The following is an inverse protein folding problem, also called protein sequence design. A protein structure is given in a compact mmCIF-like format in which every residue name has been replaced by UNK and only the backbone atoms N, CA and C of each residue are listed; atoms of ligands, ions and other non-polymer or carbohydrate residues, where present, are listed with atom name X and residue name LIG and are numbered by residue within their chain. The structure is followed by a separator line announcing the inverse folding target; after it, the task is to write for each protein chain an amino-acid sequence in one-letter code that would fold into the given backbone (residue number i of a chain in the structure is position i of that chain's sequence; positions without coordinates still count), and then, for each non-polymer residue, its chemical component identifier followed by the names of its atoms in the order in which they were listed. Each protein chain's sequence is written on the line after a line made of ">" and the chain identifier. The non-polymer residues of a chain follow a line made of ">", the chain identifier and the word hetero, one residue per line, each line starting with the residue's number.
data_IF_995781562384
#
_entry.id   IF_995781562384
#
_cell.length_a   1.000
_cell.length_b   1.000
_cell.length_c   1.000
_cell.angle_alpha   90.00
_cell.angle_beta   90.00
_cell.angle_gamma   90.00
#
_symmetry.space_group_name_H-M   'P 1'
#
loop_
_entity.id
_entity.type
_entity.pdbx_description
1 polymer ?
#
# COMPACT_ATOMS: atom_id res chain seq x y z
N UNK A 1 -10.46 -9.47 8.46
CA UNK A 1 -9.28 -8.32 8.22
C UNK A 1 -10.02 -7.42 6.70
N UNK A 2 -10.47 -8.12 5.72
CA UNK A 2 -10.95 -7.32 4.51
C UNK A 2 -11.92 -6.37 4.96
N UNK A 3 -13.35 -6.43 5.63
CA UNK A 3 -14.19 -5.28 6.25
C UNK A 3 -13.62 -4.22 7.17
N UNK A 4 -12.86 -4.52 7.82
CA UNK A 4 -11.76 -3.99 8.31
C UNK A 4 -10.76 -2.53 7.58
N UNK A 5 -10.31 -3.26 6.69
CA UNK A 5 -9.94 -2.82 5.58
C UNK A 5 -10.71 -1.87 4.52
N UNK A 6 -11.88 -2.53 4.08
CA UNK A 6 -12.59 -1.42 3.84
C UNK A 6 -13.46 -0.08 4.56
N UNK A 7 -13.51 -0.26 5.71
CA UNK A 7 -13.78 0.94 6.78
C UNK A 7 -12.91 1.56 7.03
N UNK A 8 -11.74 1.65 6.93
CA UNK A 8 -10.35 1.85 7.04
C UNK A 8 -10.39 2.88 5.73
N UNK A 9 -10.73 2.44 4.91
CA UNK A 9 -10.14 3.02 3.10
C UNK A 9 -11.76 4.14 3.46
N UNK A 10 -12.48 4.19 3.66
CA UNK A 10 -13.52 5.36 3.69
C UNK A 10 -13.29 6.10 4.66
N UNK A 11 -12.48 5.76 5.72
CA UNK A 11 -11.73 6.73 6.69
C UNK A 11 -10.78 7.78 5.58
N UNK A 12 -10.10 6.86 5.67
CA UNK A 12 -8.64 7.30 4.94
C UNK A 12 -8.97 7.97 3.89
N UNK A 13 -10.07 8.05 2.84
CA UNK A 13 -10.78 9.07 2.15
C UNK A 13 -11.43 10.43 2.88
N UNK A 14 -11.54 10.60 3.88
CA UNK A 14 -11.30 11.57 4.69
C UNK A 14 -10.60 12.52 5.38
N UNK A 15 -9.35 11.47 5.82
CA UNK A 15 -8.70 11.59 7.27
C UNK A 15 -7.35 11.34 7.04
N UNK A 16 -6.06 12.24 6.04
CA UNK A 16 -4.89 11.86 6.13
C UNK A 16 -4.75 10.64 5.95
N UNK A 17 -3.41 10.45 5.10
CA UNK A 17 -2.41 8.97 4.83
C UNK A 17 -2.17 8.64 6.27
N UNK A 18 -2.48 7.59 6.18
CA UNK A 18 -1.77 6.79 7.95
C UNK A 18 -1.37 5.08 7.13
N UNK A 19 -0.03 4.85 7.87
CA UNK A 19 0.28 3.34 7.70
C UNK A 19 -1.12 2.28 7.46
N UNK A 20 -1.82 1.96 8.66
CA UNK A 20 -3.39 1.12 8.31
C UNK A 20 -3.84 1.52 7.16
N UNK A 21 -4.13 2.82 6.72
CA UNK A 21 -4.57 2.76 5.12
C UNK A 21 -3.75 2.37 4.39
N UNK A 22 -2.43 2.56 4.16
CA UNK A 22 -1.82 1.73 3.01
C UNK A 22 -1.61 0.25 3.06
N UNK A 23 -1.49 -0.22 4.07
CA UNK A 23 -1.60 -1.49 4.43
C UNK A 23 -3.22 -2.44 4.43
N UNK A 24 -4.09 -1.34 4.53
CA UNK A 24 -5.75 -1.32 4.00
C UNK A 24 -5.60 -1.60 2.47
N UNK A 25 -5.18 -0.32 1.75
CA UNK A 25 -5.02 -0.69 0.19
C UNK A 25 -4.18 -1.67 -0.57
N UNK A 26 -3.21 -1.75 0.31
CA UNK A 26 -2.31 -3.08 -0.12
C UNK A 26 -3.31 -4.53 -0.55
N UNK A 27 -3.90 -4.89 0.43
CA UNK A 27 -4.76 -6.12 0.75
C UNK A 27 -6.07 -6.09 0.25
N UNK A 28 -6.09 -4.39 0.04
CA UNK A 28 -7.65 -4.79 -1.13
C UNK A 28 -7.38 -5.02 -2.75
N UNK A 29 -6.43 -4.88 -2.99
CA UNK A 29 -5.66 -5.06 -4.43
C UNK A 29 -5.18 -5.95 -4.59
N UNK A 30 -4.67 -6.95 -3.54
CA UNK A 30 -3.96 -8.50 -3.37
C UNK A 30 -5.54 -8.94 -3.66
N UNK A 31 -6.36 -8.96 -2.79
CA UNK A 31 -7.94 -9.25 -2.87
C UNK A 31 -8.68 -9.30 -4.68
N UNK A 32 -7.98 -8.43 -5.07
CA UNK A 32 -8.78 -7.69 -6.16
C UNK A 32 -8.19 -8.39 -7.53
N UNK A 33 -6.72 -8.45 -7.35
CA UNK A 33 -6.04 -9.51 -7.98
C UNK A 33 -6.31 -10.69 -8.42
N UNK A 34 -6.97 -11.35 -7.24
CA UNK A 34 -7.13 -12.66 -7.01
C UNK A 34 -8.61 -12.82 -7.68
N UNK A 35 -9.64 -11.92 -7.58
CA UNK A 35 -10.75 -11.92 -7.98
C UNK A 35 -11.06 -11.25 -9.17
N UNK A 36 -10.03 -11.14 -10.38
CA UNK A 36 -9.76 -11.06 -11.78
C UNK A 36 -10.16 -9.66 -12.14
N UNK A 37 -10.34 -8.73 -11.03
CA UNK A 37 -10.13 -6.71 -10.82
C UNK A 37 -9.35 -6.27 -11.04
N UNK A 38 -8.59 -6.58 -12.11
CA UNK A 38 -7.20 -6.45 -12.30
C UNK A 38 -6.84 -4.42 -12.15
N UNK A 39 -8.25 -4.26 -13.17
CA UNK A 39 -8.24 -2.44 -13.23
C UNK A 39 -8.38 -2.25 -11.69
N UNK A 40 -8.74 -2.72 -10.87
CA UNK A 40 -9.12 -2.21 -9.99
C UNK A 40 -7.91 -2.18 -8.95
N UNK A 41 -7.47 -3.19 -8.79
CA UNK A 41 -6.25 -3.70 -8.09
C UNK A 41 -5.37 -2.72 -8.52
N UNK A 42 -5.04 -2.09 -9.53
CA UNK A 42 -3.81 -1.22 -10.21
C UNK A 42 -4.30 0.02 -9.76
N UNK A 43 -5.63 0.59 -10.01
CA UNK A 43 -6.08 1.62 -9.10
C UNK A 43 -5.66 1.63 -7.52
N UNK A 44 -5.93 0.71 -7.03
CA UNK A 44 -5.72 0.66 -5.38
C UNK A 44 -4.41 0.52 -4.97
N UNK A 45 -3.61 -0.07 -5.91
CA UNK A 45 -2.17 -0.16 -5.54
C UNK A 45 -1.52 1.23 -5.65
N UNK A 46 -1.83 1.93 -7.14
CA UNK A 46 -1.43 3.50 -7.32
C UNK A 46 -1.31 4.38 -5.90
N UNK A 47 -2.66 3.88 -5.78
CA UNK A 47 -3.30 4.64 -4.62
C UNK A 47 -2.14 4.42 -2.90
N UNK A 48 -2.36 3.34 -2.92
CA UNK A 48 -1.20 2.90 -1.93
C UNK A 48 0.20 3.40 -1.91
N UNK A 49 0.53 3.18 -2.81
CA UNK A 49 1.94 3.86 -3.53
C UNK A 49 2.13 5.33 -3.39
N UNK A 50 1.20 5.88 -3.31
CA UNK A 50 1.01 7.73 -3.32
C UNK A 50 1.33 8.26 -1.95
N UNK A 51 0.32 7.09 -1.09
CA UNK A 51 0.43 6.99 0.29
C UNK A 51 1.08 7.27 1.20
N UNK A 52 2.04 5.69 0.77
CA UNK A 52 3.20 5.60 1.12
C UNK A 52 4.38 6.49 1.16
N UNK A 53 3.97 6.76 0.04
CA UNK A 53 5.14 8.35 -0.37
C UNK A 53 4.87 9.70 0.12
N UNK A 54 3.59 9.74 0.77
CA UNK A 54 3.27 11.01 1.32
C UNK A 54 3.35 10.94 2.99
N UNK A 55 3.36 9.79 3.34
CA UNK A 55 4.28 9.17 4.48
C UNK A 55 5.58 9.04 4.92
N UNK A 56 6.15 9.26 3.92
CA UNK A 56 7.72 9.09 3.74
C UNK A 56 8.28 8.14 4.13
N UNK A 57 7.48 6.26 3.77
CA UNK A 57 7.97 5.31 4.07
C UNK A 57 8.79 4.70 2.98
N UNK A 58 9.48 5.62 2.17
CA UNK A 58 10.28 4.96 0.98
C UNK A 58 11.81 5.81 2.06
N UNK A 59 11.26 6.96 2.75
CA UNK A 59 12.95 7.44 2.81
C UNK A 59 13.17 6.51 4.31
N UNK A 60 14.65 5.47 4.10
CA UNK A 60 15.19 4.72 5.18
C UNK A 60 15.35 5.28 6.21
N UNK A 61 14.17 4.95 7.28
CA UNK A 61 14.92 5.32 8.77
C UNK A 61 15.72 4.93 9.46
N UNK A 62 17.02 5.23 9.31
CA UNK A 62 18.34 4.62 9.72
C UNK A 62 18.07 4.71 11.63
N UNK A 63 19.32 5.11 12.30
CA UNK A 63 19.36 5.01 13.69
C UNK A 63 18.11 6.12 14.27
N UNK A 64 17.50 6.74 13.29
CA UNK A 64 16.45 7.66 13.85
C UNK A 64 14.97 7.33 14.36
N UNK A 65 15.43 5.95 14.12
CA UNK A 65 13.99 5.01 15.01
C UNK A 65 14.50 4.68 16.08
N UNK A 66 13.71 5.07 17.39
CA UNK A 66 14.31 4.04 18.80
C UNK A 66 13.42 2.55 18.96
N UNK A 67 12.85 2.54 17.69
CA UNK A 67 11.51 1.51 17.53
C UNK A 67 11.74 0.57 16.27
N UNK A 68 13.30 -0.37 16.62
CA UNK A 68 13.24 -0.98 15.19
C UNK A 68 12.28 -1.95 14.60
N UNK A 69 11.52 -2.29 15.49
CA UNK A 69 10.28 -3.19 14.87
C UNK A 69 9.43 -2.10 14.23
N UNK A 70 9.02 -0.70 14.24
CA UNK A 70 7.92 0.31 13.82
C UNK A 70 8.73 0.76 12.42
N UNK A 71 10.03 0.64 12.60
CA UNK A 71 10.82 0.88 11.26
C UNK A 71 11.08 0.02 10.28
N UNK A 72 11.53 -1.22 10.84
CA UNK A 72 10.76 -2.23 9.72
C UNK A 72 9.69 -2.93 9.68
N UNK A 73 8.50 -2.28 9.93
CA UNK A 73 7.22 -2.29 9.51
C UNK A 73 6.72 -1.85 8.29
N UNK A 74 7.53 -0.70 8.47
CA UNK A 74 7.49 0.74 7.38
C UNK A 74 8.49 0.42 6.25
N UNK A 75 8.71 -0.22 6.29
CA UNK A 75 10.15 -0.94 4.99
C UNK A 75 9.40 -2.22 4.54
N UNK A 76 8.73 -2.99 5.39
CA UNK A 76 8.03 -3.96 4.58
C UNK A 76 6.82 -3.55 3.89
N UNK A 77 6.19 -2.35 4.10
CA UNK A 77 4.85 -2.20 3.99
C UNK A 77 5.63 -1.20 2.51
N UNK A 78 6.31 -0.33 2.46
CA UNK A 78 6.51 0.21 1.13
C UNK A 78 7.30 -0.83 -0.24
N UNK A 79 8.47 -1.56 0.55
CA UNK A 79 8.37 -2.76 -0.64
C UNK A 79 7.40 -3.58 -1.02
N UNK A 80 6.27 -3.93 -0.17
CA UNK A 80 5.32 -4.75 -0.29
C UNK A 80 4.48 -3.57 -1.57
N UNK A 81 4.16 -2.45 -1.38
CA UNK A 81 3.24 -1.99 -2.13
C UNK A 81 4.42 -1.85 -3.73
N UNK A 82 5.35 -1.41 -3.41
CA UNK A 82 6.53 -1.23 -4.89
C UNK A 82 6.22 -3.11 -5.40
N UNK A 83 6.60 -3.96 -5.04
CA UNK A 83 6.54 -5.22 -5.84
C UNK A 83 5.05 -5.58 -6.23
N UNK A 84 4.35 -4.98 -5.18
CA UNK A 84 3.19 -5.27 -6.22
C UNK A 84 2.36 -4.67 -7.42
N UNK A 85 3.22 -3.50 -7.04
CA UNK A 85 2.53 -2.40 -7.82
C UNK A 85 3.41 -2.72 -9.12
N UNK A 86 4.66 -3.18 -9.57
CA UNK A 86 5.34 -3.59 -10.29
C UNK A 86 4.89 -5.01 -10.79
N UNK A 87 4.15 -6.14 -10.18
CA UNK A 87 3.65 -7.52 -10.47
C UNK A 87 2.39 -6.99 -11.40
N UNK A 88 1.71 -5.91 -11.22
CA UNK A 88 0.32 -5.65 -11.51
C UNK A 88 0.31 -5.07 -13.04
N UNK A 89 1.81 -4.13 -12.88
CA UNK A 89 1.81 -3.32 -13.97
C UNK A 89 2.30 -4.20 -15.29
N UNK A 90 3.77 -5.54 -15.00
CA UNK A 90 3.68 -6.48 -15.60
C UNK A 90 2.89 -7.28 -16.32
N UNK A 91 1.86 -7.78 -15.11
CA UNK A 91 0.52 -8.74 -15.97
C UNK A 91 -0.54 -7.37 -16.81
N UNK A 92 -0.85 -6.41 -16.62
CA UNK A 92 -1.31 -5.82 -17.52
C UNK A 92 -0.62 -5.57 -18.59
N UNK A 93 0.62 -5.23 -19.11
CA UNK A 93 1.15 -4.96 -19.94
C UNK A 93 1.54 -3.21 -19.94
N UNK A 94 1.15 -2.32 -19.27
CA UNK A 94 1.30 -1.32 -18.93
C UNK A 94 2.64 -0.28 -18.99
N UNK A 95 2.69 0.04 -19.66
CA UNK A 95 4.42 0.88 -19.19
C UNK A 95 4.22 1.52 -17.65
N UNK A 96 4.96 1.71 -16.87
CA UNK A 96 5.19 2.88 -15.89
C UNK A 96 4.78 4.12 -15.41
#
# INVERSE_FOLDING_TARGET
>A
YFLRARRLLNTARYGGASLDAVAALLFLSIYEMGSLRHYDAWMHIGMACRMAQDLGLQREVGHACPDWTKAEERRWVWWACFCLDRLISTQLGRPM
#
